data_IF_270865848343
#
_entry.id   IF_270865848343
#
_cell.length_a   1.000
_cell.length_b   1.000
_cell.length_c   1.000
_cell.angle_alpha   90.00
_cell.angle_beta   90.00
_cell.angle_gamma   90.00
#
_symmetry.space_group_name_H-M   'P 1'
#
loop_
_entity.id
_entity.type
_entity.pdbx_description
1 polymer ?
#
# COMPACT_ATOMS: atom_id res chain seq x y z
N UNK A 1 -6.22 26.03 -29.13
CA UNK A 1 -6.28 26.58 -27.56
C UNK A 1 -4.91 26.57 -27.18
N UNK A 2 -4.34 27.08 -26.16
CA UNK A 2 -3.23 27.25 -25.28
C UNK A 2 -3.03 26.40 -24.59
N UNK A 3 -3.22 25.50 -24.16
CA UNK A 3 -3.13 24.32 -22.90
C UNK A 3 -3.06 25.02 -21.86
N UNK A 4 -3.59 25.50 -20.67
CA UNK A 4 -2.71 26.05 -19.53
C UNK A 4 -2.55 24.90 -18.32
N UNK A 5 -1.83 24.14 -18.56
CA UNK A 5 -0.84 23.25 -17.30
C UNK A 5 -1.11 23.59 -16.03
N UNK A 6 -0.79 24.68 -15.86
CA UNK A 6 -1.36 25.28 -14.59
C UNK A 6 -2.94 25.07 -13.79
N UNK A 7 -3.46 24.77 -14.45
CA UNK A 7 -5.52 24.92 -14.57
C UNK A 7 -5.86 23.89 -13.30
N UNK A 8 -5.03 22.94 -12.89
CA UNK A 8 -5.45 22.14 -11.82
C UNK A 8 -4.13 22.11 -11.06
N UNK A 9 -3.47 22.90 -10.99
CA UNK A 9 -2.56 23.26 -9.84
C UNK A 9 -1.91 21.86 -9.42
N UNK A 10 -1.13 21.48 -10.52
CA UNK A 10 0.16 20.42 -10.25
C UNK A 10 0.92 20.40 -9.16
N UNK A 11 1.76 21.11 -9.15
CA UNK A 11 2.22 21.60 -7.93
C UNK A 11 2.08 21.56 -6.74
N UNK A 12 2.26 20.66 -5.68
CA UNK A 12 1.76 19.92 -4.36
C UNK A 12 2.46 21.01 -3.42
N UNK A 13 2.30 20.61 -2.09
CA UNK A 13 2.95 21.57 -0.94
C UNK A 13 3.18 22.81 -1.32
N UNK A 14 1.96 23.57 -1.67
CA UNK A 14 2.87 25.41 -2.46
C UNK A 14 3.58 25.70 -3.24
N UNK A 15 3.73 24.94 -4.04
CA UNK A 15 4.95 25.06 -5.05
C UNK A 15 4.23 26.05 -6.17
N UNK A 16 5.07 26.97 -6.62
CA UNK A 16 4.60 27.41 -7.56
C UNK A 16 4.47 27.12 -9.14
N UNK A 17 3.49 27.17 -9.78
CA UNK A 17 3.26 26.82 -11.05
C UNK A 17 3.48 28.00 -12.14
N UNK A 18 4.65 27.23 -12.93
CA UNK A 18 4.69 28.00 -14.00
C UNK A 18 4.14 27.40 -15.90
N UNK A 19 3.46 27.78 -16.06
CA UNK A 19 3.11 27.83 -17.12
C UNK A 19 4.02 27.61 -18.65
N UNK A 20 4.74 26.64 -18.98
CA UNK A 20 5.33 26.66 -20.63
C UNK A 20 4.89 26.28 -21.52
N UNK A 21 5.99 26.72 -22.77
CA UNK A 21 5.57 26.06 -23.98
C UNK A 21 5.05 24.72 -24.36
N UNK A 22 5.52 23.64 -23.71
CA UNK A 22 5.24 22.21 -23.73
C UNK A 22 4.97 21.54 -22.40
N UNK A 23 4.17 22.29 -21.73
CA UNK A 23 4.30 21.40 -20.05
C UNK A 23 3.73 23.00 -18.65
N UNK A 24 3.99 22.37 -17.14
CA UNK A 24 4.09 23.57 -16.63
C UNK A 24 5.30 22.76 -15.78
N UNK A 25 6.33 23.41 -15.44
CA UNK A 25 7.36 23.77 -14.44
C UNK A 25 6.77 24.19 -12.54
N UNK A 26 7.33 23.45 -11.81
CA UNK A 26 6.90 23.90 -10.69
C UNK A 26 8.38 24.47 -9.70
N UNK A 27 7.97 25.70 -9.11
CA UNK A 27 8.98 26.05 -8.04
C UNK A 27 8.78 25.41 -6.82
N UNK A 28 9.75 24.70 -6.27
CA UNK A 28 9.24 24.05 -5.03
C UNK A 28 10.06 25.04 -3.57
N UNK A 29 8.75 25.00 -2.54
CA UNK A 29 8.90 25.66 -1.29
C UNK A 29 10.37 25.03 -0.65
N UNK A 30 11.55 25.46 -0.36
CA UNK A 30 12.37 25.23 0.57
C UNK A 30 11.83 23.91 1.46
N UNK A 31 12.51 22.82 1.37
CA UNK A 31 12.35 21.52 1.75
C UNK A 31 11.33 20.52 0.97
N UNK A 32 10.93 21.14 -0.03
CA UNK A 32 10.21 20.31 -0.78
C UNK A 32 11.38 20.30 -2.66
N UNK A 33 10.57 18.83 -2.79
CA UNK A 33 11.26 18.40 -4.06
C UNK A 33 10.33 17.31 -4.80
N UNK A 34 10.45 17.17 -6.44
CA UNK A 34 9.96 16.51 -7.28
C UNK A 34 9.08 17.48 -8.59
N UNK A 35 9.08 16.44 -9.21
CA UNK A 35 8.87 17.24 -10.64
C UNK A 35 7.28 18.40 -10.63
N UNK A 36 6.30 17.74 -9.28
CA UNK A 36 5.35 18.39 -8.66
C UNK A 36 5.33 18.87 -7.44
N UNK A 37 6.90 18.91 -6.88
CA UNK A 37 6.79 19.24 -5.28
C UNK A 37 6.57 18.34 -4.58
N UNK A 38 5.90 17.14 -5.23
CA UNK A 38 5.22 15.81 -4.26
C UNK A 38 5.95 15.30 -2.93
N UNK A 39 7.28 15.35 -3.15
CA UNK A 39 8.48 15.33 -2.14
C UNK A 39 8.67 16.33 -1.01
N UNK A 40 8.34 15.80 0.03
CA UNK A 40 9.10 16.58 1.72
C UNK A 40 10.31 16.94 1.88
N UNK A 41 11.07 16.47 1.06
CA UNK A 41 12.63 16.71 1.39
C UNK A 41 13.38 15.67 2.43
N UNK A 42 12.30 15.05 3.11
CA UNK A 42 12.46 13.45 3.85
C UNK A 42 13.16 12.67 3.36
N UNK A 43 14.49 11.97 3.37
CA UNK A 43 15.33 11.11 2.31
C UNK A 43 14.39 9.80 3.02
N UNK A 44 13.10 9.47 3.66
CA UNK A 44 12.31 8.55 4.22
C UNK A 44 11.25 8.51 3.10
N UNK A 45 11.09 9.27 2.24
CA UNK A 45 9.79 9.26 1.58
C UNK A 45 9.54 8.57 0.80
N UNK A 46 10.79 7.91 0.19
CA UNK A 46 10.86 7.04 -0.80
C UNK A 46 10.94 5.59 -0.16
N UNK A 47 10.36 5.57 1.08
CA UNK A 47 10.15 4.02 2.32
C UNK A 47 11.54 3.32 1.65
N UNK A 48 12.90 3.82 1.47
CA UNK A 48 14.43 2.94 1.22
C UNK A 48 14.74 1.44 1.77
N UNK A 49 13.69 1.74 3.32
CA UNK A 49 14.03 0.10 4.48
C UNK A 49 13.22 -0.48 3.79
N UNK A 50 13.97 -1.87 3.06
CA UNK A 50 13.16 -3.06 3.28
C UNK A 50 13.03 -4.01 4.42
N UNK A 51 11.99 -4.68 4.31
CA UNK A 51 11.78 -5.89 5.22
C UNK A 51 11.36 -5.19 6.50
N UNK A 52 10.46 -4.49 6.53
CA UNK A 52 9.36 -3.81 7.88
C UNK A 52 10.80 -2.72 8.57
N UNK A 53 11.57 -2.71 8.05
CA UNK A 53 12.59 -1.55 8.76
C UNK A 53 12.10 -0.30 9.05
N UNK A 54 12.29 0.37 9.82
CA UNK A 54 11.88 1.59 9.95
C UNK A 54 12.84 2.63 9.47
N UNK A 55 12.02 3.75 8.57
CA UNK A 55 13.12 4.81 8.31
C UNK A 55 12.68 5.33 9.30
N UNK A 56 13.94 6.22 9.36
CA UNK A 56 14.20 7.71 10.74
C UNK A 56 15.26 8.42 9.68
N UNK A 57 14.72 9.66 9.78
CA UNK A 57 15.87 10.87 9.37
C UNK A 57 17.53 11.20 9.93
N UNK A 58 18.56 10.56 9.52
CA UNK A 58 19.70 11.11 10.20
C UNK A 58 20.08 12.48 10.72
N UNK A 59 20.46 12.40 11.92
CA UNK A 59 21.09 14.18 12.25
C UNK A 59 22.25 14.49 11.25
N UNK A 60 23.09 14.29 10.85
CA UNK A 60 23.91 14.37 9.57
C UNK A 60 23.29 15.17 8.29
N UNK A 61 21.91 14.60 8.06
CA UNK A 61 21.06 14.27 6.53
C UNK A 61 21.00 13.14 6.21
N UNK A 62 20.36 12.53 5.37
CA UNK A 62 20.25 11.48 4.86
C UNK A 62 18.94 10.48 5.83
N UNK A 63 18.98 9.37 5.65
CA UNK A 63 18.55 8.29 6.06
C UNK A 63 18.97 7.17 6.83
N UNK A 64 18.18 6.75 8.34
CA UNK A 64 19.18 5.64 8.52
C UNK A 64 18.03 4.24 8.67
N UNK A 65 17.61 3.53 8.52
CA UNK A 65 16.94 2.24 8.31
C UNK A 65 17.37 1.53 10.05
N UNK A 66 16.28 1.30 11.09
CA UNK A 66 15.87 0.34 11.78
C UNK A 66 16.31 -0.21 11.62
N UNK A 67 16.34 -1.74 11.34
CA UNK A 67 16.23 -3.10 11.29
C UNK A 67 15.09 -4.12 12.13
N UNK A 68 14.42 -4.59 11.33
CA UNK A 68 14.20 -5.66 12.40
C UNK A 68 14.66 -6.89 12.73
N UNK A 69 14.88 -7.24 14.11
CA UNK A 69 15.67 -8.53 14.37
C UNK A 69 15.93 -9.53 13.42
N UNK A 70 17.04 -9.85 13.24
CA UNK A 70 17.59 -10.75 11.85
C UNK A 70 17.95 -10.27 10.78
N UNK A 71 17.54 -9.04 10.37
CA UNK A 71 17.93 -8.53 9.22
C UNK A 71 19.23 -7.36 9.39
N UNK A 72 19.76 -7.07 8.92
CA UNK A 72 20.38 -6.12 8.34
C UNK A 72 21.14 -5.82 7.06
N UNK A 73 22.01 -4.51 6.72
CA UNK A 73 22.38 -3.65 5.60
C UNK A 73 21.79 -2.55 5.47
N UNK A 74 22.32 -1.79 5.48
CA UNK A 74 21.76 -0.41 5.16
C UNK A 74 20.35 0.10 4.83
N UNK A 75 19.80 -0.93 3.86
CA UNK A 75 18.18 -0.95 3.71
C UNK A 75 17.61 -2.27 4.53
N UNK A 76 17.94 -2.73 5.39
CA UNK A 76 17.99 -4.33 5.68
C UNK A 76 17.39 -5.15 5.11
N UNK A 77 18.22 -5.38 3.58
CA UNK A 77 18.16 -6.15 2.94
C UNK A 77 19.09 -7.29 2.82
N UNK A 78 19.88 -7.45 4.06
CA UNK A 78 20.50 -8.93 4.16
C UNK A 78 20.05 -9.55 5.82
N UNK A 79 19.74 -10.75 5.27
CA UNK A 79 19.01 -11.71 6.39
C UNK A 79 20.44 -12.59 7.07
N UNK A 80 20.48 -12.70 8.45
CA UNK A 80 21.47 -12.96 9.30
C UNK A 80 20.91 -14.06 10.65
N UNK A 81 19.48 -14.49 10.20
CA UNK A 81 19.10 -14.96 11.33
C UNK A 81 17.87 -16.15 10.39
N UNK A 82 18.10 -17.22 10.33
CA UNK A 82 17.41 -18.28 9.80
C UNK A 82 15.84 -19.05 10.66
N UNK A 83 14.59 -18.13 11.27
CA UNK A 83 13.93 -18.00 12.26
C UNK A 83 13.60 -19.73 12.44
N UNK A 84 13.49 -20.75 10.88
CA UNK A 84 13.35 -21.85 10.93
C UNK A 84 14.32 -22.89 11.61
N UNK A 85 15.20 -22.15 12.28
CA UNK A 85 15.64 -22.85 14.03
C UNK A 85 14.93 -22.99 14.87
N UNK A 86 14.15 -21.97 15.12
CA UNK A 86 13.08 -21.98 16.19
C UNK A 86 11.93 -23.27 15.94
N UNK A 87 12.16 -23.81 15.35
CA UNK A 87 10.91 -25.03 14.60
C UNK A 87 9.89 -24.17 14.56
N UNK A 88 9.28 -22.88 14.10
CA UNK A 88 7.87 -22.32 14.60
C UNK A 88 6.81 -22.48 13.89
N UNK A 89 6.72 -23.91 13.01
CA UNK A 89 5.52 -24.65 12.39
C UNK A 89 4.96 -25.25 13.23
N UNK A 90 4.33 -25.59 13.99
CA UNK A 90 3.01 -26.72 15.13
C UNK A 90 3.44 -27.76 14.75
N UNK A 91 3.44 -28.04 13.25
CA UNK A 91 3.04 -29.83 13.15
C UNK A 91 4.28 -30.33 12.20
N UNK A 92 4.96 -31.66 13.09
CA UNK A 92 6.03 -32.13 12.25
C UNK A 92 5.94 -32.39 10.80
N UNK A 93 4.89 -32.55 10.32
CA UNK A 93 4.74 -32.57 8.92
C UNK A 93 4.73 -31.19 7.73
N UNK A 94 4.68 -29.78 8.31
CA UNK A 94 5.03 -28.67 8.34
C UNK A 94 5.96 -28.71 8.28
N UNK A 95 6.66 -27.76 6.86
CA UNK A 95 7.78 -27.91 6.06
C UNK A 95 8.35 -25.86 6.08
N UNK A 96 8.94 -25.76 7.30
CA UNK A 96 9.56 -24.57 7.06
C UNK A 96 10.32 -24.02 6.24
N UNK A 97 10.19 -22.87 6.00
CA UNK A 97 11.24 -22.32 4.56
C UNK A 97 11.34 -20.61 5.60
N UNK A 98 13.00 -20.36 5.35
CA UNK A 98 13.21 -19.19 6.43
C UNK A 98 13.02 -18.21 4.66
N UNK A 99 12.89 -17.16 4.87
CA UNK A 99 12.86 -15.94 4.52
C UNK A 99 13.49 -15.12 5.13
N UNK A 100 14.05 -13.85 3.97
CA UNK A 100 14.30 -12.36 4.83
C UNK A 100 13.86 -11.79 5.97
N UNK A 101 13.97 -11.90 7.19
CA UNK A 101 13.10 -11.66 8.17
C UNK A 101 12.51 -12.04 8.73
N UNK A 102 11.49 -13.31 8.31
CA UNK A 102 10.34 -14.08 8.83
C UNK A 102 10.65 -15.69 7.89
N UNK A 103 9.89 -15.93 8.20
CA UNK A 103 9.66 -17.56 7.50
C UNK A 103 7.99 -17.68 7.09
N UNK A 104 7.99 -19.03 6.38
CA UNK A 104 6.77 -19.27 5.96
C UNK A 104 6.79 -21.21 6.32
N UNK A 105 5.48 -21.14 7.08
CA UNK A 105 5.52 -22.61 7.31
C UNK A 105 4.45 -23.40 6.17
N UNK A 106 5.20 -24.24 5.69
CA UNK A 106 4.06 -24.97 4.69
C UNK A 106 3.27 -25.91 5.18
N UNK A 107 1.76 -25.58 5.53
CA UNK A 107 1.05 -26.81 6.55
C UNK A 107 0.57 -28.04 5.90
N UNK A 108 0.33 -28.70 6.80
CA UNK A 108 -0.30 -29.97 6.40
C UNK A 108 -1.89 -29.93 6.37
N UNK A 109 -2.51 -30.73 5.69
CA UNK A 109 -3.85 -30.42 5.39
C UNK A 109 -5.00 -30.47 6.77
N UNK A 110 -6.02 -29.43 6.69
CA UNK A 110 -6.45 -28.89 7.65
C UNK A 110 -6.22 -28.38 9.14
N UNK A 111 -4.66 -28.00 8.64
CA UNK A 111 -4.07 -27.05 9.52
C UNK A 111 -3.45 -25.95 8.44
N UNK A 112 -3.54 -24.46 9.21
CA UNK A 112 -3.78 -22.97 8.51
C UNK A 112 -3.46 -22.42 9.61
N UNK A 113 -2.99 -20.75 9.24
CA UNK A 113 -2.57 -20.15 10.37
C UNK A 113 -1.41 -20.15 9.53
N UNK A 114 0.12 -18.95 10.34
CA UNK A 114 1.27 -18.48 10.06
C UNK A 114 2.12 -20.20 10.29
N UNK A 115 1.72 -20.71 11.65
CA UNK A 115 2.76 -20.96 11.89
C UNK A 115 1.43 -22.82 12.16
N UNK A 116 0.61 -23.04 11.44
CA UNK A 116 -0.11 -24.16 11.37
C UNK A 116 -0.89 -24.47 12.27
N UNK A 117 -1.51 -23.46 12.73
CA UNK A 117 -1.85 -23.45 14.37
C UNK A 117 -3.70 -23.32 14.43
N UNK A 118 -3.90 -22.98 13.52
CA UNK A 118 -5.10 -23.02 13.19
C UNK A 118 -6.18 -24.17 12.33
N UNK A 119 -6.92 -25.07 13.16
CA UNK A 119 -7.76 -26.09 12.62
C UNK A 119 -9.03 -25.78 11.72
N UNK A 120 -8.98 -26.12 10.77
CA UNK A 120 -9.33 -25.93 9.51
C UNK A 120 -10.04 -27.18 8.58
N UNK A 121 -11.10 -27.87 8.55
CA UNK A 121 -11.16 -28.95 7.92
C UNK A 121 -11.53 -28.88 6.75
N UNK A 122 -10.88 -28.16 5.95
CA UNK A 122 -11.54 -27.58 4.03
C UNK A 122 -10.23 -27.34 3.66
N UNK A 123 -9.21 -26.65 4.42
CA UNK A 123 -7.59 -26.62 3.65
C UNK A 123 -7.19 -27.60 3.42
N UNK A 124 -6.90 -27.80 2.13
CA UNK A 124 -5.90 -28.73 1.81
C UNK A 124 -4.76 -29.08 1.83
N UNK A 125 -4.06 -28.14 2.74
CA UNK A 125 -2.77 -27.78 2.92
C UNK A 125 -2.23 -27.13 1.88
N UNK A 126 -0.84 -26.08 2.75
CA UNK A 126 0.28 -25.47 1.45
C UNK A 126 0.60 -24.35 2.32
N UNK A 127 0.72 -23.30 1.68
CA UNK A 127 1.41 -22.01 2.56
C UNK A 127 0.33 -21.28 3.86
N UNK A 128 1.14 -21.78 4.87
CA UNK A 128 0.48 -21.43 6.00
C UNK A 128 0.69 -19.42 6.03
N UNK A 129 -0.54 -19.19 5.90
CA UNK A 129 -1.38 -17.52 6.04
C UNK A 129 -2.01 -17.53 6.88
N UNK A 130 -1.82 -16.22 7.69
CA UNK A 130 -2.50 -15.70 8.59
C UNK A 130 -3.98 -16.08 7.87
N UNK A 131 -5.00 -16.44 8.73
CA UNK A 131 -6.77 -16.05 7.82
C UNK A 131 -6.46 -14.93 8.27
N UNK A 132 -6.18 -13.69 7.18
CA UNK A 132 -7.13 -12.77 6.94
C UNK A 132 -8.02 -13.17 6.02
N UNK A 133 -9.38 -12.65 6.61
CA UNK A 133 -10.58 -13.41 6.23
C UNK A 133 -10.66 -13.08 4.65
N UNK A 134 -10.62 -14.41 4.07
CA UNK A 134 -10.40 -15.37 2.90
C UNK A 134 -9.91 -16.12 1.98
N UNK A 135 -10.64 -17.18 1.77
CA UNK A 135 -10.61 -17.77 0.14
C UNK A 135 -11.67 -18.95 0.78
N UNK A 136 -12.81 -18.57 0.34
CA UNK A 136 -14.11 -19.59 -0.08
C UNK A 136 -14.84 -18.75 -0.74
N UNK A 137 -14.41 -19.22 -2.31
CA UNK A 137 -15.14 -19.01 -3.75
C UNK A 137 -16.72 -20.30 -3.62
N UNK A 138 -17.98 -20.26 -4.15
CA UNK A 138 -18.94 -19.10 -3.96
C UNK A 138 -20.18 -20.24 -4.21
N UNK A 139 -21.12 -20.01 -2.99
CA UNK A 139 -22.12 -20.55 -2.82
C UNK A 139 -22.74 -20.02 -1.52
N UNK A 140 -23.94 -19.20 -1.86
CA UNK A 140 -24.99 -18.54 -0.81
C UNK A 140 -24.33 -17.27 -0.34
N UNK A 141 -25.06 -16.06 -0.87
CA UNK A 141 -24.62 -14.88 -0.10
C UNK A 141 -25.73 -14.72 0.87
N UNK A 142 -24.70 -14.48 2.01
CA UNK A 142 -25.26 -13.44 3.17
C UNK A 142 -23.79 -12.63 2.66
N UNK A 143 -24.19 -11.36 2.98
CA UNK A 143 -23.63 -10.25 2.37
C UNK A 143 -22.66 -10.22 3.78
N UNK A 144 -21.33 -10.85 3.51
CA UNK A 144 -20.21 -10.89 4.87
C UNK A 144 -19.60 -9.32 4.96
N UNK A 145 -19.66 -8.53 4.10
CA UNK A 145 -19.83 -7.30 4.35
C UNK A 145 -20.78 -6.59 5.10
N UNK A 146 -21.55 -6.97 5.21
CA UNK A 146 -22.80 -6.15 6.19
C UNK A 146 -22.32 -6.98 7.38
N UNK A 147 -22.38 -7.68 7.91
CA UNK A 147 -21.79 -8.25 8.86
C UNK A 147 -20.40 -8.00 9.75
N UNK A 148 -19.39 -7.48 8.97
CA UNK A 148 -18.35 -7.57 9.05
C UNK A 148 -18.29 -5.83 9.81
N UNK A 149 -18.96 -4.98 8.92
CA UNK A 149 -19.64 -3.79 8.98
C UNK A 149 -20.14 -3.65 10.69
N UNK A 150 -20.71 -4.50 10.60
CA UNK A 150 -21.96 -4.57 11.80
C UNK A 150 -21.34 -4.89 12.99
N UNK A 151 -20.33 -5.74 13.06
CA UNK A 151 -19.35 -5.98 14.09
C UNK A 151 -18.30 -4.92 14.05
N UNK A 152 -17.43 -4.84 13.37
CA UNK A 152 -17.12 -3.48 13.42
C UNK A 152 -17.64 -2.01 13.52
N UNK A 153 -18.90 -1.65 13.45
CA UNK A 153 -19.78 -0.82 14.60
C UNK A 153 -19.77 -0.98 15.67
N UNK A 154 -19.89 -2.14 16.14
CA UNK A 154 -20.19 -2.24 17.50
C UNK A 154 -19.10 -2.80 18.48
N UNK A 155 -17.54 -2.71 17.41
CA UNK A 155 -16.62 -2.38 18.43
C UNK A 155 -16.08 -1.05 18.56
N UNK A 156 -17.08 -0.44 17.70
CA UNK A 156 -16.37 1.23 17.85
C UNK A 156 -17.49 1.82 18.72
N UNK A 157 -18.57 0.92 19.08
CA UNK A 157 -19.46 1.44 20.32
C UNK A 157 -19.22 1.03 21.73
N UNK A 158 -18.02 -0.23 21.52
CA UNK A 158 -17.38 -0.40 22.62
C UNK A 158 -16.38 0.14 23.12
N UNK A 159 -15.20 0.65 21.89
CA UNK A 159 -14.39 1.40 22.31
C UNK A 159 -14.90 3.17 22.48
N UNK A 160 -15.74 3.25 22.60
CA UNK A 160 -16.20 4.48 22.87
C UNK A 160 -15.84 5.92 21.99
N UNK A 161 -15.45 5.24 20.78
CA UNK A 161 -15.32 6.09 19.29
C UNK A 161 -16.26 6.94 18.96
N UNK A 162 -17.26 7.38 19.30
CA UNK A 162 -18.58 8.42 18.83
C UNK A 162 -17.57 9.51 20.39
N UNK A 163 -17.41 9.29 21.41
CA UNK A 163 -16.61 10.44 22.17
C UNK A 163 -15.11 11.05 22.01
N UNK A 164 -14.43 10.16 20.83
CA UNK A 164 -13.39 10.17 20.84
C UNK A 164 -13.00 11.12 19.19
N UNK A 165 -13.77 10.74 18.49
CA UNK A 165 -14.31 11.30 17.09
C UNK A 165 -14.26 13.00 17.04
N UNK A 166 -13.19 13.25 15.97
CA UNK A 166 -13.12 14.82 15.43
C UNK A 166 -11.96 15.76 16.72
N UNK A 167 -10.92 15.01 17.49
CA UNK A 167 -10.72 15.72 18.47
C UNK A 167 -9.47 16.25 18.27
N UNK A 168 -8.85 15.85 16.77
CA UNK A 168 -7.55 16.45 16.44
C UNK A 168 -6.53 14.96 17.24
N UNK A 169 -6.85 14.15 17.39
CA UNK A 169 -6.01 12.90 18.17
C UNK A 169 -6.27 11.73 17.57
N UNK A 170 -5.36 11.33 16.25
CA UNK A 170 -5.60 10.11 15.66
C UNK A 170 -5.93 9.15 17.10
N UNK A 171 -7.36 8.22 17.70
CA UNK A 171 -7.17 7.42 18.47
C UNK A 171 -7.22 5.82 17.52
N UNK A 172 -5.99 5.10 17.42
CA UNK A 172 -5.35 4.11 16.28
C UNK A 172 -7.22 2.89 16.81
N UNK A 173 -7.31 2.88 17.95
CA UNK A 173 -8.45 1.80 17.91
C UNK A 173 -10.19 2.11 17.55
N UNK A 174 -10.04 3.54 17.02
CA UNK A 174 -11.07 4.26 16.31
C UNK A 174 -10.80 4.44 14.35
N UNK A 175 -9.35 4.57 13.96
CA UNK A 175 -9.09 3.89 12.74
C UNK A 175 -9.60 2.94 11.96
N UNK A 176 -11.05 2.68 11.65
CA UNK A 176 -11.52 1.99 10.90
C UNK A 176 -12.60 2.71 10.14
N UNK A 177 -12.62 2.29 9.00
CA UNK A 177 -14.10 2.63 8.23
C UNK A 177 -15.73 2.54 8.91
N UNK A 178 -15.58 1.77 10.09
CA UNK A 178 -16.95 1.76 10.78
C UNK A 178 -17.36 3.13 11.66
N UNK A 179 -15.80 3.51 12.12
CA UNK A 179 -15.82 4.75 12.78
C UNK A 179 -15.86 6.14 12.22
N UNK A 180 -15.79 6.21 10.92
CA UNK A 180 -15.57 7.23 10.31
C UNK A 180 -14.05 7.36 10.10
N UNK A 181 -12.91 6.72 10.30
CA UNK A 181 -11.71 6.98 10.62
C UNK A 181 -10.97 8.18 12.05
N UNK A 182 -11.90 7.99 13.05
CA UNK A 182 -12.07 8.57 14.13
C UNK A 182 -12.75 9.91 13.98
N UNK A 183 -13.88 10.01 13.26
CA UNK A 183 -14.11 11.13 12.80
C UNK A 183 -13.64 12.01 11.50
N UNK A 184 -12.47 11.53 10.83
CA UNK A 184 -11.44 11.79 10.00
C UNK A 184 -10.23 12.67 10.89
N UNK A 185 -9.90 12.13 12.18
CA UNK A 185 -8.92 12.72 12.99
C UNK A 185 -7.40 11.27 12.42
N UNK A 186 -7.41 10.50 11.90
CA UNK A 186 -6.50 9.62 11.24
C UNK A 186 -6.18 9.57 9.80
N UNK A 187 -7.53 10.30 9.40
CA UNK A 187 -7.35 10.51 7.84
C UNK A 187 -6.88 12.18 7.49
N UNK A 188 -6.15 12.52 8.61
CA UNK A 188 -6.21 13.81 7.80
C UNK A 188 -6.94 15.16 7.87
N UNK A 189 -8.13 14.62 8.12
CA UNK A 189 -9.32 15.34 8.34
C UNK A 189 -9.93 15.41 7.33
N UNK A 190 -9.87 14.13 6.03
CA UNK A 190 -10.10 14.32 4.90
C UNK A 190 -10.42 12.73 4.33
N UNK A 191 -11.57 13.08 3.85
CA UNK A 191 -12.85 12.11 2.92
C UNK A 191 -12.05 11.79 1.83
N UNK A 192 -11.28 10.39 1.37
CA UNK A 192 -11.04 10.66 -0.19
C UNK A 192 -12.11 10.30 -1.14
N UNK A 193 -13.28 10.31 -0.77
CA UNK A 193 -14.06 9.74 -1.47
C UNK A 193 -15.03 11.16 -1.34
N UNK A 194 -15.08 11.66 -0.68
CA UNK A 194 -15.94 13.24 -0.82
C UNK A 194 -16.23 13.89 -2.13
N UNK A 195 -15.42 13.74 -3.21
CA UNK A 195 -16.12 13.93 -3.85
C UNK A 195 -16.70 13.48 -5.29
N UNK A 196 -16.43 11.46 -4.39
CA UNK A 196 -17.34 10.38 -5.29
C UNK A 196 -19.05 10.63 -5.64
N UNK A 197 -19.02 11.06 -6.33
CA UNK A 197 -20.39 10.84 -6.80
C UNK A 197 -21.44 9.52 -6.87
N UNK A 198 -20.73 8.49 -6.79
CA UNK A 198 -20.45 6.76 -7.27
C UNK A 198 -21.07 6.52 -6.35
N UNK A 199 -21.49 5.82 -5.43
CA UNK A 199 -22.00 5.07 -4.37
C UNK A 199 -21.10 3.91 -4.08
N UNK A 200 -20.39 3.95 -3.05
CA UNK A 200 -19.50 3.02 -2.59
C UNK A 200 -18.34 2.24 -3.25
N UNK A 201 -17.32 2.92 -4.48
CA UNK A 201 -15.96 2.72 -4.72
C UNK A 201 -15.03 2.51 -4.18
N UNK A 202 -15.34 2.78 -3.08
CA UNK A 202 -14.28 2.67 -1.56
C UNK A 202 -14.23 1.19 -1.49
N UNK A 203 -15.55 0.24 -1.99
CA UNK A 203 -15.69 -1.13 -1.88
C UNK A 203 -14.99 -1.89 -3.00
N UNK A 204 -14.66 -1.46 -4.07
CA UNK A 204 -14.54 -1.52 -5.63
C UNK A 204 -12.79 -1.06 -6.15
N UNK A 205 -12.84 -0.30 -4.89
CA UNK A 205 -11.02 0.31 -5.24
C UNK A 205 -10.09 -0.70 -5.24
N UNK A 206 -9.51 -0.46 -5.89
CA UNK A 206 -7.85 -1.76 -6.04
C UNK A 206 -8.69 -3.38 -5.98
N UNK A 207 -10.12 -4.00 -6.59
CA UNK A 207 -10.63 -5.37 -6.55
C UNK A 207 -9.93 -6.03 -7.67
N UNK A 208 -9.14 -5.43 -8.00
CA UNK A 208 -8.92 -5.98 -9.61
C UNK A 208 -9.93 -6.62 -10.77
N UNK A 209 -11.11 -6.11 -10.14
CA UNK A 209 -11.96 -5.48 -11.48
C UNK A 209 -12.14 -4.47 -12.02
N UNK A 210 -12.92 -3.94 -13.17
CA UNK A 210 -12.55 -2.88 -13.88
C UNK A 210 -14.34 -2.49 -13.38
N UNK A 211 -14.44 -1.79 -12.56
CA UNK A 211 -15.88 -0.59 -12.13
C UNK A 211 -15.32 0.37 -13.03
N UNK A 212 -16.18 0.87 -14.06
CA UNK A 212 -16.72 2.02 -14.91
C UNK A 212 -17.13 3.23 -14.01
N UNK A 213 -18.04 2.91 -13.14
CA UNK A 213 -18.47 3.72 -12.47
C UNK A 213 -17.80 4.68 -11.71
N UNK A 214 -16.97 3.91 -10.77
CA UNK A 214 -15.74 4.42 -10.13
C UNK A 214 -14.85 4.82 -10.60
N UNK A 215 -14.60 4.71 -12.27
CA UNK A 215 -13.00 5.06 -12.96
C UNK A 215 -13.50 6.53 -13.63
N UNK A 216 -13.79 7.20 -12.44
CA UNK A 216 -13.60 8.83 -12.95
C UNK A 216 -12.59 9.17 -11.64
N UNK A 217 -12.02 10.66 -11.85
CA UNK A 217 -11.08 11.15 -11.00
C UNK A 217 -11.37 11.30 -9.45
N UNK A 218 -12.55 11.83 -9.19
CA UNK A 218 -13.52 11.64 -8.31
C UNK A 218 -13.53 10.73 -7.22
N UNK A 219 -13.28 9.74 -8.01
CA UNK A 219 -13.47 8.09 -7.60
C UNK A 219 -12.22 7.59 -7.45
N UNK A 220 -11.14 8.30 -7.53
CA UNK A 220 -9.73 7.69 -8.02
C UNK A 220 -9.57 6.58 -8.63
N UNK A 221 -10.23 6.42 -9.84
CA UNK A 221 -9.84 5.79 -11.05
C UNK A 221 -10.07 4.19 -10.43
N UNK A 222 -10.91 3.97 -9.56
CA UNK A 222 -11.36 3.05 -9.29
C UNK A 222 -10.02 2.24 -8.87
N UNK A 223 -9.15 2.72 -8.30
CA UNK A 223 -7.85 2.34 -8.51
C UNK A 223 -6.66 1.97 -9.13
N UNK A 224 -7.52 1.98 -10.66
CA UNK A 224 -6.30 1.64 -11.33
C UNK A 224 -6.91 0.20 -12.06
N UNK A 225 -8.03 -0.02 -11.57
CA UNK A 225 -8.63 -1.50 -12.02
C UNK A 225 -9.04 -1.20 -13.66
N UNK A 226 -9.33 -0.71 -14.24
CA UNK A 226 -9.81 0.06 -15.06
C UNK A 226 -8.76 0.14 -16.55
N UNK A 227 -7.32 0.52 -15.58
CA UNK A 227 -6.33 0.14 -16.75
C UNK A 227 -6.14 -0.78 -17.26
N UNK A 228 -5.95 -0.88 -18.39
CA UNK A 228 -5.46 -2.36 -19.23
C UNK A 228 -3.86 -2.90 -18.78
N UNK A 229 -4.01 -3.80 -18.24
CA UNK A 229 -2.70 -4.26 -17.37
C UNK A 229 -1.50 -3.90 -18.62
N UNK A 230 -0.63 -3.32 -19.24
CA UNK A 230 0.21 -3.39 -19.56
C UNK A 230 0.98 -4.45 -19.05
N UNK A 231 1.49 -5.12 -20.20
CA UNK A 231 2.16 -6.52 -20.01
C UNK A 231 3.28 -6.17 -19.17
N UNK A 232 4.07 -6.38 -18.59
CA UNK A 232 5.51 -5.70 -17.87
C UNK A 232 6.64 -5.57 -18.66
N UNK A 233 7.21 -4.83 -18.58
CA UNK A 233 8.30 -4.69 -20.06
C UNK A 233 9.15 -5.68 -20.09
N UNK A 234 9.51 -5.69 -21.30
CA UNK A 234 10.07 -7.36 -21.72
C UNK A 234 11.30 -7.28 -20.86
N UNK A 235 11.60 -8.53 -19.90
CA UNK A 235 12.20 -8.56 -18.89
C UNK A 235 13.77 -9.10 -19.34
N UNK A 236 14.08 -8.74 -20.96
CA UNK A 236 15.75 -8.61 -21.16
C UNK A 236 16.03 -7.42 -21.28
N UNK A 237 14.99 -6.32 -21.47
CA UNK A 237 15.12 -4.49 -21.24
C UNK A 237 15.24 -4.52 -20.25
N UNK A 238 14.29 -4.46 -19.51
CA UNK A 238 13.96 -3.99 -18.47
C UNK A 238 15.05 -3.74 -17.33
N UNK A 239 15.78 -4.50 -17.28
CA UNK A 239 17.29 -4.12 -16.63
C UNK A 239 17.90 -2.79 -17.12
N UNK A 240 18.00 -2.80 -18.93
CA UNK A 240 18.50 -1.49 -19.69
C UNK A 240 17.48 -0.46 -19.38
N UNK A 241 16.31 -0.32 -19.45
CA UNK A 241 15.47 0.40 -19.39
C UNK A 241 15.14 0.92 -18.24
N UNK A 242 15.53 0.26 -16.69
CA UNK A 242 15.30 1.42 -15.86
C UNK A 242 16.82 1.61 -15.70
N UNK A 243 17.95 2.02 -15.94
CA UNK A 243 18.96 2.36 -16.10
C UNK A 243 19.66 3.60 -16.98
N UNK A 244 18.28 3.60 -17.98
CA UNK A 244 18.33 4.41 -18.78
C UNK A 244 17.34 5.34 -18.72
N UNK A 245 15.96 5.15 -17.86
CA UNK A 245 15.09 6.40 -17.11
C UNK A 245 15.59 7.41 -17.00
N UNK A 246 14.38 8.48 -17.79
CA UNK A 246 14.97 9.66 -17.74
C UNK A 246 16.29 10.23 -17.01
N UNK A 247 17.59 9.21 -17.96
CA UNK A 247 18.62 10.28 -18.07
C UNK A 247 19.27 10.87 -18.79
N UNK A 248 18.20 12.04 -19.46
CA UNK A 248 18.12 12.77 -20.37
C UNK A 248 18.32 12.63 -22.61
N UNK A 249 18.57 11.32 -22.79
CA UNK A 249 18.71 10.15 -23.68
C UNK A 249 17.68 9.65 -24.29
N UNK A 250 17.36 9.95 -25.57
CA UNK A 250 16.35 8.93 -25.66
C UNK A 250 16.82 7.27 -26.00
N UNK A 251 16.48 6.90 -25.64
CA UNK A 251 16.25 5.26 -25.74
C UNK A 251 14.73 4.56 -26.15
N UNK A 252 15.07 4.45 -27.60
CA UNK A 252 13.75 3.97 -28.75
C UNK A 252 13.21 2.89 -27.36
N UNK A 253 14.29 1.82 -27.53
CA UNK A 253 13.95 0.52 -26.89
C UNK A 253 12.63 0.39 -25.63
N UNK A 254 12.47 1.62 -24.98
CA UNK A 254 12.32 1.91 -23.50
C UNK A 254 11.07 2.96 -24.30
N UNK A 255 10.58 3.50 -25.21
CA UNK A 255 9.79 4.14 -25.29
C UNK A 255 8.43 3.45 -25.83
N UNK A 256 7.45 2.98 -25.50
CA UNK A 256 6.46 2.17 -25.44
C UNK A 256 5.94 2.52 -23.81
N UNK A 257 4.60 1.98 -23.80
CA UNK A 257 3.71 2.01 -22.54
C UNK A 257 4.21 1.12 -21.38
N UNK A 258 4.66 0.35 -21.42
CA UNK A 258 5.11 -1.15 -20.38
C UNK A 258 6.39 -0.98 -20.25
N UNK A 259 7.31 0.26 -20.37
CA UNK A 259 8.76 0.13 -20.03
C UNK A 259 9.34 1.56 -19.18
#
# INVERSE_FOLDING_TARGET
>A
AKVNFCANSPCQNGGICTAIHAGHRCTCQEGFQGQNCEFSGYDCDSNPCQNGGTCRIAEEGGYVCDCVPGTTGTNCEIDTYNECNSNPCRHPEAICQDKLGDYACFCPAKHAGKNCEIYDRNFPGGLGQEISPIRINPVNSVNYYAKDLEIQRKMCLNNNCPAKRGNYKCDEECNTYACDFDGNDCSLGINPWANCTASRCWEVFMDSKCNQECNNPQCLFDGRDCEKSLQPCNPVYDAYCQKHYANGYCDYGCNNAEC
#
